data_IF_246671249181
#
_entry.id   IF_246671249181
#
_cell.length_a   1.000
_cell.length_b   1.000
_cell.length_c   1.000
_cell.angle_alpha   90.00
_cell.angle_beta   90.00
_cell.angle_gamma   90.00
#
_symmetry.space_group_name_H-M   'P 1'
#
loop_
_entity.id
_entity.type
_entity.pdbx_description
1 polymer ?
#
# COMPACT_ATOMS: atom_id res chain seq x y z
N UNK A 1 -17.18 -15.39 -16.50
CA UNK A 1 -16.11 -14.78 -15.21
C UNK A 1 -16.08 -12.96 -15.35
N UNK A 2 -16.23 -12.85 -14.45
CA UNK A 2 -16.68 -10.76 -13.81
C UNK A 2 -15.18 -10.09 -13.47
N UNK A 3 -14.93 -9.15 -14.04
CA UNK A 3 -13.52 -8.49 -13.59
C UNK A 3 -14.19 -7.25 -13.09
N UNK A 4 -13.71 -7.02 -11.46
CA UNK A 4 -14.47 -5.55 -11.13
C UNK A 4 -12.38 -5.04 -10.74
N UNK A 5 -12.70 -4.15 -10.15
CA UNK A 5 -11.40 -3.62 -9.24
C UNK A 5 -11.45 -3.78 -7.74
N UNK A 6 -10.48 -4.06 -7.37
CA UNK A 6 -10.07 -4.15 -5.72
C UNK A 6 -11.00 -3.34 -5.05
N UNK A 7 -10.49 -2.13 -5.05
CA UNK A 7 -11.52 -0.87 -4.96
C UNK A 7 -13.21 -0.34 -4.48
N UNK A 8 -13.70 -1.28 -5.48
CA UNK A 8 -14.81 -1.72 -5.54
C UNK A 8 -15.98 -2.59 -5.08
N UNK A 9 -14.92 -3.40 -4.10
CA UNK A 9 -15.36 -4.39 -3.30
C UNK A 9 -14.39 -4.24 -1.75
N UNK A 10 -14.71 -3.09 -1.83
CA UNK A 10 -13.64 -2.74 -0.09
C UNK A 10 -11.67 -3.13 -0.10
N UNK A 11 -11.84 -4.09 -1.42
CA UNK A 11 -10.70 -4.37 -1.15
C UNK A 11 -9.38 -3.44 -1.84
N UNK A 12 -7.84 -4.11 -1.68
CA UNK A 12 -6.71 -3.83 -2.39
C UNK A 12 -6.28 -4.89 -2.90
N UNK A 13 -5.43 -4.71 -4.06
CA UNK A 13 -4.13 -5.78 -4.22
C UNK A 13 -2.95 -5.31 -4.55
N UNK A 14 -1.48 -5.79 -4.06
CA UNK A 14 -0.23 -5.25 -4.60
C UNK A 14 -0.06 -5.90 -6.40
N UNK A 15 0.53 -4.98 -6.72
CA UNK A 15 1.00 -5.62 -8.11
C UNK A 15 0.04 -5.91 -9.05
N UNK A 16 -0.29 -6.81 -9.49
CA UNK A 16 -1.30 -7.03 -10.30
C UNK A 16 -2.80 -7.47 -9.73
N UNK A 17 -2.61 -7.39 -8.15
CA UNK A 17 -3.52 -7.55 -7.28
C UNK A 17 -4.80 -8.64 -7.95
N UNK A 18 -4.68 -9.85 -8.08
CA UNK A 18 -5.24 -10.81 -8.74
C UNK A 18 -6.19 -11.37 -7.17
N UNK A 19 -7.25 -11.31 -7.02
CA UNK A 19 -8.00 -11.84 -5.97
C UNK A 19 -9.33 -12.69 -6.71
N UNK A 20 -9.29 -13.42 -5.95
CA UNK A 20 -9.76 -14.93 -6.22
C UNK A 20 -11.03 -15.31 -5.26
N UNK A 21 -12.22 -16.12 -4.93
CA UNK A 21 -12.88 -16.46 -3.87
C UNK A 21 -12.32 -17.13 -2.56
N UNK A 22 -11.24 -17.90 -3.15
CA UNK A 22 -10.67 -19.33 -2.46
C UNK A 22 -9.31 -18.75 -1.68
N UNK A 23 -8.86 -17.31 -2.33
CA UNK A 23 -7.61 -16.38 -1.66
C UNK A 23 -8.17 -16.23 -0.24
N UNK A 24 -7.21 -16.63 0.56
CA UNK A 24 -7.18 -15.69 2.17
C UNK A 24 -7.11 -14.28 2.34
N UNK A 25 -7.65 -13.67 2.60
CA UNK A 25 -7.62 -12.00 2.50
C UNK A 25 -7.22 -11.49 4.65
N UNK A 26 -6.57 -10.38 4.79
CA UNK A 26 -6.28 -10.04 5.84
C UNK A 26 -8.02 -9.18 5.92
N UNK A 27 -8.28 -9.21 6.99
CA UNK A 27 -9.75 -8.13 7.28
C UNK A 27 -9.05 -7.46 8.43
N UNK A 28 -9.13 -5.76 7.98
CA UNK A 28 -9.18 -4.67 8.98
C UNK A 28 -10.21 -3.72 8.96
N UNK A 29 -10.72 -3.77 9.92
CA UNK A 29 -11.59 -2.89 10.31
C UNK A 29 -11.51 -1.17 11.40
N UNK A 30 -12.03 -0.70 10.18
CA UNK A 30 -11.96 1.06 10.93
C UNK A 30 -12.89 0.99 11.67
N UNK A 31 -12.48 1.19 13.14
CA UNK A 31 -13.82 1.20 14.59
C UNK A 31 -14.31 2.70 14.48
N UNK A 32 -13.80 3.38 14.01
CA UNK A 32 -14.13 4.80 14.56
C UNK A 32 -15.08 4.92 13.27
N UNK A 33 -15.27 4.35 12.18
CA UNK A 33 -16.46 4.63 10.98
C UNK A 33 -17.25 3.46 10.68
N UNK A 34 -17.09 2.50 11.46
CA UNK A 34 -17.67 0.76 11.44
C UNK A 34 -17.25 0.34 9.92
N UNK A 35 -16.57 0.55 8.73
CA UNK A 35 -16.50 0.23 7.53
C UNK A 35 -14.95 -0.82 8.06
N UNK A 36 -15.01 -2.08 6.47
CA UNK A 36 -13.90 -2.99 6.78
C UNK A 36 -13.30 -2.50 5.47
N UNK A 37 -11.71 -3.09 5.34
CA UNK A 37 -11.39 -3.61 4.14
C UNK A 37 -10.52 -4.39 4.16
N UNK A 38 -10.12 -5.11 2.80
CA UNK A 38 -9.84 -6.56 2.93
C UNK A 38 -8.30 -6.46 1.53
N UNK A 39 -7.17 -7.01 2.13
CA UNK A 39 -6.55 -7.48 0.87
C UNK A 39 -6.01 -9.02 1.08
N UNK A 40 -5.88 -9.59 -0.42
CA UNK A 40 -4.64 -10.56 0.13
C UNK A 40 -3.66 -11.11 1.10
N UNK A 41 -3.16 -11.78 1.68
CA UNK A 41 -1.55 -11.93 2.16
C UNK A 41 -1.03 -11.73 1.36
N UNK A 42 0.56 -11.74 1.51
CA UNK A 42 1.87 -11.29 1.15
C UNK A 42 2.19 -12.95 0.92
N UNK A 43 2.57 -13.44 -0.57
CA UNK A 43 2.46 -14.62 -0.24
C UNK A 43 4.34 -14.81 -0.51
N UNK A 44 5.23 -14.13 0.01
CA UNK A 44 6.27 -14.20 0.34
C UNK A 44 7.45 -14.02 -0.85
N UNK A 45 8.42 -14.49 -1.14
CA UNK A 45 9.87 -14.04 -1.72
C UNK A 45 9.82 -14.99 -2.63
N UNK A 46 10.51 -15.04 -4.23
CA UNK A 46 11.01 -15.66 -5.19
C UNK A 46 9.55 -15.53 -5.95
N UNK A 47 9.05 -16.58 -6.57
CA UNK A 47 8.15 -16.66 -7.75
C UNK A 47 6.83 -16.78 -7.33
N UNK A 48 6.04 -15.10 -7.66
CA UNK A 48 4.81 -14.93 -7.13
C UNK A 48 3.91 -14.59 -8.30
N UNK A 49 2.40 -14.84 -7.42
CA UNK A 49 1.22 -14.56 -8.57
C UNK A 49 1.16 -12.81 -8.73
N UNK A 50 1.31 -12.31 -8.00
CA UNK A 50 1.58 -10.90 -7.86
C UNK A 50 2.11 -10.02 -8.71
N UNK A 51 3.17 -10.61 -9.54
CA UNK A 51 3.72 -10.60 -10.41
C UNK A 51 3.71 -11.25 -12.14
N UNK A 52 2.64 -12.53 -11.96
CA UNK A 52 2.01 -12.94 -13.11
C UNK A 52 2.75 -14.11 -13.41
N UNK A 53 3.40 -14.87 -12.04
CA UNK A 53 4.01 -16.22 -12.32
C UNK A 53 2.91 -17.15 -11.94
N UNK A 54 2.88 -18.28 -12.52
CA UNK A 54 1.82 -19.14 -12.00
C UNK A 54 2.65 -20.41 -12.13
N UNK A 55 3.59 -20.98 -12.09
CA UNK A 55 4.17 -22.10 -12.22
C UNK A 55 3.73 -23.15 -10.82
N UNK A 56 3.50 -24.74 -10.99
CA UNK A 56 3.31 -25.72 -10.19
C UNK A 56 3.88 -24.93 -8.82
N UNK A 57 5.19 -24.77 -8.47
CA UNK A 57 5.23 -23.65 -6.88
C UNK A 57 4.42 -22.73 -6.69
N UNK A 58 4.30 -22.23 -7.25
CA UNK A 58 3.70 -20.60 -7.11
C UNK A 58 1.83 -21.27 -6.20
N UNK A 59 1.60 -22.21 -7.43
CA UNK A 59 0.11 -23.23 -7.34
C UNK A 59 -0.10 -23.76 -5.94
N UNK A 60 1.23 -24.17 -5.68
CA UNK A 60 1.05 -25.15 -4.71
C UNK A 60 1.26 -24.65 -2.98
N UNK A 61 1.99 -23.16 -3.36
CA UNK A 61 1.94 -22.02 -2.17
C UNK A 61 0.43 -21.09 -1.78
N UNK A 62 0.26 -21.03 -2.85
CA UNK A 62 -1.23 -20.41 -2.66
C UNK A 62 -2.27 -21.62 -2.02
N UNK A 63 -2.27 -23.00 -2.53
CA UNK A 63 -2.79 -23.69 -1.55
C UNK A 63 -2.47 -24.06 -0.28
N UNK A 64 -1.15 -23.58 0.28
CA UNK A 64 -0.60 -24.06 1.39
C UNK A 64 -0.71 -22.57 2.16
N UNK A 65 -0.99 -20.94 1.48
CA UNK A 65 -1.66 -20.57 2.02
C UNK A 65 -2.90 -20.75 2.27
N UNK A 66 -4.08 -21.02 1.63
CA UNK A 66 -5.30 -21.38 2.00
C UNK A 66 -5.99 -22.22 2.84
N UNK A 67 -4.64 -22.91 2.40
CA UNK A 67 -4.81 -24.30 3.54
C UNK A 67 -4.34 -24.66 5.26
N UNK A 68 -3.36 -23.69 5.40
CA UNK A 68 -2.48 -23.89 6.78
C UNK A 68 -2.22 -22.38 6.76
N UNK A 69 -1.46 -21.54 6.29
CA UNK A 69 -1.37 -19.80 6.62
C UNK A 69 -2.58 -18.92 7.16
N UNK A 70 -3.45 -19.37 6.03
CA UNK A 70 -4.56 -18.22 6.23
C UNK A 70 -5.43 -18.82 7.31
N UNK A 71 -5.69 -20.37 7.72
CA UNK A 71 -6.48 -20.74 9.09
C UNK A 71 -5.77 -20.66 10.28
N UNK A 72 -4.57 -20.77 10.25
CA UNK A 72 -3.24 -20.65 11.62
C UNK A 72 -3.51 -19.04 11.68
N UNK A 73 -3.60 -18.17 10.91
CA UNK A 73 -3.57 -16.77 11.57
C UNK A 73 -4.93 -16.44 11.86
N UNK A 74 -5.78 -16.76 11.08
CA UNK A 74 -7.48 -16.55 11.37
C UNK A 74 -7.81 -17.48 12.92
N UNK A 75 -7.35 -18.44 13.06
CA UNK A 75 -7.50 -18.98 14.08
C UNK A 75 -6.61 -18.19 15.76
N UNK A 76 -5.38 -17.69 15.29
CA UNK A 76 -4.71 -16.78 16.06
C UNK A 76 -5.23 -15.70 16.47
N UNK A 77 -5.96 -15.15 15.72
CA UNK A 77 -6.68 -13.49 15.68
C UNK A 77 -7.96 -13.60 16.45
N UNK A 78 -8.55 -14.58 16.20
CA UNK A 78 -9.60 -15.30 16.51
C UNK A 78 -9.80 -15.16 18.54
N UNK A 79 -8.74 -15.69 19.14
CA UNK A 79 -8.28 -15.41 20.38
C UNK A 79 -8.28 -14.42 20.96
N UNK A 80 -8.19 -13.07 20.13
CA UNK A 80 -8.28 -11.63 20.51
C UNK A 80 -9.54 -10.93 20.44
N UNK A 81 -10.30 -10.76 21.53
CA UNK A 81 -11.89 -10.37 21.50
C UNK A 81 -11.74 -9.11 20.69
N UNK A 82 -10.54 -8.47 20.92
CA UNK A 82 -10.32 -6.94 19.75
C UNK A 82 -9.31 -6.98 18.10
N UNK A 83 -9.31 -8.47 17.98
CA UNK A 83 -8.31 -8.26 17.09
C UNK A 83 -6.87 -7.76 17.44
N UNK A 84 -6.12 -7.46 16.57
CA UNK A 84 -4.37 -6.93 16.52
C UNK A 84 -4.66 -5.60 16.19
N UNK A 85 -4.26 -4.89 17.17
CA UNK A 85 -4.16 -3.19 17.15
C UNK A 85 -3.00 -2.64 16.03
N UNK A 86 -3.77 -2.23 14.97
CA UNK A 86 -2.76 -2.00 13.64
C UNK A 86 -2.01 -0.54 14.28
N UNK A 87 -2.76 0.37 14.88
CA UNK A 87 -2.18 1.83 15.00
C UNK A 87 -0.97 1.61 15.96
N UNK A 88 -0.71 0.48 17.47
CA UNK A 88 0.23 0.59 17.64
C UNK A 88 0.93 -0.46 16.96
N UNK A 89 0.95 -1.27 16.02
CA UNK A 89 2.22 -1.45 15.15
C UNK A 89 3.03 -0.42 13.87
N UNK A 90 2.11 0.03 13.81
CA UNK A 90 2.20 1.47 12.92
C UNK A 90 3.08 2.49 13.33
N UNK A 91 2.82 2.74 14.37
CA UNK A 91 3.45 3.80 15.62
C UNK A 91 4.63 3.31 15.76
N UNK A 92 5.16 2.31 16.25
CA UNK A 92 6.19 1.89 16.72
C UNK A 92 7.22 1.42 15.39
N UNK A 93 6.68 0.81 14.21
CA UNK A 93 7.56 0.57 13.19
C UNK A 93 7.81 2.07 12.00
N UNK A 94 7.30 2.94 12.17
CA UNK A 94 7.38 4.25 11.66
C UNK A 94 8.89 4.84 12.13
N UNK A 95 8.86 4.41 14.09
CA UNK A 95 9.91 5.30 14.58
C UNK A 95 10.80 3.83 14.24
N UNK A 96 10.59 3.11 13.58
CA UNK A 96 11.77 1.99 13.35
C UNK A 96 12.34 1.73 11.96
N UNK A 97 11.91 3.03 10.72
CA UNK A 97 12.67 3.14 9.52
C UNK A 97 11.66 2.80 8.73
N UNK A 98 10.13 2.14 8.93
CA UNK A 98 9.58 2.18 7.99
C UNK A 98 8.79 3.36 7.20
N UNK A 99 8.52 2.66 5.98
CA UNK A 99 7.28 4.07 5.37
C UNK A 99 6.59 3.24 4.96
N UNK A 100 6.27 1.80 5.05
CA UNK A 100 5.43 1.05 4.57
C UNK A 100 4.72 0.52 3.52
N UNK A 101 5.68 0.98 2.32
CA UNK A 101 5.50 0.56 0.77
C UNK A 101 6.57 0.13 0.46
N UNK A 102 8.00 0.67 -0.12
CA UNK A 102 9.05 -0.15 -0.13
C UNK A 102 9.62 -1.03 1.40
N UNK A 103 9.65 -0.43 2.37
CA UNK A 103 10.31 -1.05 3.71
C UNK A 103 9.23 -1.72 4.54
N UNK A 104 9.12 -2.31 4.75
CA UNK A 104 8.06 -2.95 5.73
C UNK A 104 8.97 -3.83 6.65
N UNK A 105 10.27 -3.78 6.86
CA UNK A 105 10.64 -4.62 7.94
C UNK A 105 10.58 -4.91 8.86
N UNK A 106 10.35 -3.35 9.53
CA UNK A 106 10.23 -3.34 11.42
C UNK A 106 8.39 -3.92 11.59
N UNK A 107 7.88 -3.12 10.69
CA UNK A 107 6.68 -3.80 10.78
C UNK A 107 6.18 -5.15 10.95
N UNK A 108 6.64 -5.79 9.61
CA UNK A 108 6.20 -7.18 9.60
C UNK A 108 7.57 -7.92 10.80
N UNK A 109 8.12 -7.88 10.93
CA UNK A 109 8.88 -8.05 12.60
C UNK A 109 8.07 -7.70 13.55
N UNK A 110 7.62 -7.02 14.03
CA UNK A 110 6.53 -6.27 15.44
C UNK A 110 5.37 -7.43 15.21
N UNK A 111 4.63 -7.60 13.83
CA UNK A 111 4.00 -8.57 13.66
C UNK A 111 3.90 -9.93 14.18
N UNK A 112 5.41 -10.37 13.36
CA UNK A 112 5.58 -11.38 13.85
C UNK A 112 5.96 -11.68 15.18
N UNK A 113 6.70 -10.80 15.89
CA UNK A 113 6.81 -10.98 17.65
C UNK A 113 5.11 -10.59 18.18
N UNK A 114 4.35 -10.34 18.18
CA UNK A 114 2.97 -9.90 18.46
C UNK A 114 1.99 -11.34 17.75
N UNK A 115 2.18 -11.91 17.07
CA UNK A 115 1.28 -13.15 16.60
C UNK A 115 2.10 -14.53 17.17
N UNK A 116 3.60 -14.65 17.34
CA UNK A 116 4.20 -15.73 17.09
C UNK A 116 3.59 -16.48 18.55
N UNK A 117 3.59 -15.76 19.81
CA UNK A 117 3.45 -16.62 21.16
C UNK A 117 1.56 -16.73 21.28
N UNK A 118 1.11 -15.96 20.50
CA UNK A 118 -0.20 -16.69 20.63
C UNK A 118 -0.47 -18.40 19.69
N UNK A 119 0.26 -17.93 18.41
CA UNK A 119 0.24 -19.04 17.42
C UNK A 119 0.68 -20.41 18.17
N UNK A 120 2.07 -20.31 18.67
CA UNK A 120 2.39 -21.21 19.78
C UNK A 120 1.68 -21.70 20.81
N UNK A 121 0.69 -21.09 21.43
CA UNK A 121 -0.45 -21.60 22.30
C UNK A 121 -1.58 -21.85 21.59
N UNK A 122 -1.94 -22.06 20.30
CA UNK A 122 -2.93 -22.98 19.52
C UNK A 122 -2.62 -24.18 19.63
N UNK A 123 -3.84 -24.94 19.94
CA UNK A 123 -4.37 -26.60 19.58
C UNK A 123 -4.05 -26.92 18.10
N UNK A 124 -2.82 -27.03 17.79
CA UNK A 124 -2.62 -27.18 16.39
C UNK A 124 -1.69 -28.22 16.17
N UNK A 125 -1.57 -28.70 14.96
CA UNK A 125 -0.35 -29.83 14.40
C UNK A 125 1.05 -28.67 14.35
N UNK A 126 2.07 -29.67 14.73
CA UNK A 126 3.57 -28.80 15.54
C UNK A 126 4.02 -28.36 13.96
N UNK A 127 3.88 -29.30 12.69
CA UNK A 127 4.40 -29.07 11.24
C UNK A 127 3.61 -27.45 10.78
N UNK A 128 2.69 -27.45 10.78
CA UNK A 128 2.23 -25.96 10.69
C UNK A 128 2.35 -24.81 11.64
N UNK A 129 2.26 -24.97 12.76
CA UNK A 129 2.92 -23.78 13.79
C UNK A 129 3.92 -23.63 12.75
N UNK A 130 5.42 -24.69 12.74
CA UNK A 130 6.62 -24.21 12.91
C UNK A 130 6.44 -23.66 11.12
N UNK A 131 5.62 -24.15 9.91
CA UNK A 131 5.66 -23.82 8.59
C UNK A 131 5.34 -22.13 8.67
N UNK A 132 4.32 -21.80 9.55
CA UNK A 132 3.52 -20.50 9.68
C UNK A 132 4.60 -19.36 10.48
N UNK A 133 4.95 -19.63 11.14
CA UNK A 133 6.31 -18.84 12.37
C UNK A 133 7.36 -18.84 11.03
N UNK A 134 7.85 -19.59 10.65
CA UNK A 134 8.79 -19.68 9.77
C UNK A 134 8.83 -18.82 8.43
N UNK A 135 7.76 -19.27 7.65
CA UNK A 135 6.97 -17.99 6.32
C UNK A 135 6.94 -16.66 6.66
N UNK A 136 6.74 -16.27 8.00
CA UNK A 136 6.71 -14.83 8.85
C UNK A 136 7.98 -14.47 8.70
N UNK A 137 8.74 -15.19 9.28
CA UNK A 137 10.52 -14.76 10.21
C UNK A 137 11.01 -14.92 8.58
N UNK A 138 10.72 -15.38 7.36
CA UNK A 138 11.42 -14.95 5.91
C UNK A 138 10.72 -13.92 5.19
N UNK A 139 9.69 -13.52 5.79
CA UNK A 139 8.85 -12.48 4.81
C UNK A 139 9.16 -11.50 5.46
N UNK A 140 10.16 -10.30 4.66
CA UNK A 140 10.18 -9.02 5.27
C UNK A 140 9.14 -8.09 4.74
N UNK A 141 8.18 -8.64 3.85
CA UNK A 141 7.34 -7.39 3.51
C UNK A 141 5.74 -7.80 3.39
N UNK A 142 5.60 -8.93 4.19
CA UNK A 142 4.48 -9.37 4.80
C UNK A 142 3.48 -8.33 5.10
N UNK A 143 3.88 -7.44 5.88
CA UNK A 143 3.38 -6.35 6.52
C UNK A 143 2.58 -5.52 5.58
N UNK A 144 3.14 -4.97 4.16
CA UNK A 144 2.56 -4.39 3.21
C UNK A 144 1.19 -4.17 2.76
N UNK A 145 0.46 -5.87 2.78
CA UNK A 145 -0.51 -5.70 2.68
C UNK A 145 -1.55 -5.44 3.48
N UNK A 146 -0.99 -5.73 4.78
CA UNK A 146 -2.09 -4.97 5.83
C UNK A 146 -1.87 -3.69 6.01
N UNK A 147 -0.79 -3.33 5.87
CA UNK A 147 -0.71 -1.46 5.31
C UNK A 147 -1.66 -1.13 4.69
N UNK A 148 -1.49 -1.67 3.47
CA UNK A 148 -2.68 -1.61 2.53
C UNK A 148 -4.38 -1.70 2.65
N UNK A 149 -4.54 -2.60 3.45
CA UNK A 149 -5.85 -2.66 4.00
C UNK A 149 -6.03 -2.00 5.18
N UNK A 150 -5.22 -1.50 6.03
CA UNK A 150 -5.55 -0.20 6.88
C UNK A 150 -5.41 1.00 6.57
N UNK A 151 -4.74 1.52 5.40
CA UNK A 151 -4.96 2.72 4.29
C UNK A 151 -6.55 2.77 3.90
N UNK A 152 -6.77 1.59 3.25
CA UNK A 152 -8.38 1.81 2.53
C UNK A 152 -9.33 1.85 3.47
N UNK A 153 -8.76 0.79 4.63
CA UNK A 153 -10.28 1.30 5.70
C UNK A 153 -10.32 2.36 6.22
N UNK A 154 -9.10 3.16 6.50
CA UNK A 154 -9.36 4.83 6.67
C UNK A 154 -9.69 5.67 5.67
N UNK A 155 -9.01 5.82 4.86
CA UNK A 155 -9.43 6.37 3.40
C UNK A 155 -10.89 5.92 2.71
N UNK A 156 -11.53 5.08 3.08
CA UNK A 156 -12.93 4.81 2.98
C UNK A 156 -13.71 5.14 3.23
N UNK A 157 -13.37 5.37 5.14
CA UNK A 157 -13.83 6.79 5.60
C UNK A 157 -14.43 8.02 5.40
N UNK A 158 -13.11 8.15 4.96
CA UNK A 158 -12.75 9.92 4.95
C UNK A 158 -13.78 9.89 2.93
N UNK A 159 -13.98 9.03 2.39
CA UNK A 159 -14.81 9.21 1.10
C UNK A 159 -16.25 9.34 1.71
N UNK A 160 -16.48 8.44 2.81
CA UNK A 160 -17.77 9.36 3.24
C UNK A 160 -18.48 10.13 3.42
N UNK A 161 -17.66 11.10 3.61
CA UNK A 161 -18.09 12.28 4.21
C UNK A 161 -18.30 13.26 2.62
N UNK A 162 -18.04 12.96 1.70
CA UNK A 162 -18.75 13.31 -0.04
C UNK A 162 -18.88 14.85 0.21
N UNK A 163 -17.40 15.36 0.51
CA UNK A 163 -17.44 16.42 0.08
C UNK A 163 -15.92 16.99 0.45
N UNK A 164 -15.14 18.14 -0.71
CA UNK A 164 -14.17 18.26 -0.43
C UNK A 164 -12.95 17.77 -1.28
N UNK A 165 -11.59 18.18 -2.01
CA UNK A 165 -10.87 17.53 -2.62
C UNK A 165 -10.38 16.69 -2.24
N UNK A 166 -10.51 16.39 -1.03
CA UNK A 166 -9.35 14.76 -0.52
C UNK A 166 -9.48 13.90 -1.03
N UNK A 167 -8.10 13.41 -2.06
CA UNK A 167 -7.91 11.85 -2.75
C UNK A 167 -8.26 10.85 -1.53
N UNK A 168 -8.97 10.26 -1.71
CA UNK A 168 -9.47 8.92 -1.40
C UNK A 168 -9.01 7.77 -1.68
N UNK A 169 -8.72 7.44 -2.84
CA UNK A 169 -7.89 5.91 -3.50
C UNK A 169 -6.69 6.72 -4.53
N UNK A 170 -6.40 6.39 -4.53
CA UNK A 170 -4.78 6.58 -6.05
C UNK A 170 -4.45 4.93 -6.17
N UNK A 171 -4.53 4.40 -7.42
CA UNK A 171 -4.85 3.11 -7.73
C UNK A 171 -3.77 3.36 -9.18
N UNK A 172 -3.47 2.10 -9.95
CA UNK A 172 -3.14 2.09 -11.20
C UNK A 172 -3.68 0.51 -11.46
N UNK A 173 -3.15 0.18 -12.94
CA UNK A 173 -3.56 -1.31 -13.44
C UNK A 173 -1.99 -1.46 -14.99
N UNK A 174 -1.36 -0.69 -14.95
CA UNK A 174 -0.28 -0.76 -15.92
C UNK A 174 -0.99 0.26 -17.00
N UNK A 175 -2.09 0.75 -16.79
CA UNK A 175 -2.62 1.11 -18.00
C UNK A 175 -2.85 2.68 -17.90
N UNK A 176 -4.10 2.61 -16.66
CA UNK A 176 -4.36 3.34 -16.29
C UNK A 176 -4.30 3.89 -14.95
N UNK A 177 -4.39 5.13 -14.39
CA UNK A 177 -3.84 6.02 -13.07
C UNK A 177 -5.20 6.40 -12.50
N UNK A 178 -5.24 5.74 -11.65
CA UNK A 178 -6.55 6.29 -11.05
C UNK A 178 -7.00 6.82 -9.77
N UNK A 179 -7.51 8.17 -9.70
CA UNK A 179 -7.92 8.23 -7.92
C UNK A 179 -9.46 8.69 -7.77
N UNK A 180 -9.90 8.83 -6.79
CA UNK A 180 -11.06 9.27 -6.00
C UNK A 180 -10.60 10.16 -5.14
N UNK A 181 -11.85 11.32 -5.11
CA UNK A 181 -11.71 12.41 -4.31
C UNK A 181 -13.33 12.28 -3.55
N UNK A 182 -13.02 12.79 -2.02
CA UNK A 182 -14.23 12.71 -1.06
C UNK A 182 -15.40 13.19 -1.65
N UNK A 183 -15.79 14.72 -2.34
CA UNK A 183 -16.47 15.20 -2.94
C UNK A 183 -17.32 14.67 -3.85
N UNK A 184 -16.47 13.57 -4.32
CA UNK A 184 -17.07 12.84 -6.10
C UNK A 184 -17.67 11.50 -5.81
N UNK A 185 -16.98 11.13 -4.06
CA UNK A 185 -17.68 9.70 -3.88
C UNK A 185 -16.89 8.24 -4.71
N UNK A 186 -17.58 7.93 -5.53
CA UNK A 186 -17.01 6.49 -6.30
C UNK A 186 -16.95 6.77 -7.65
N UNK A 187 -16.81 8.15 -8.27
CA UNK A 187 -16.55 8.36 -9.48
C UNK A 187 -14.69 8.56 -9.95
N UNK A 188 -14.26 7.50 -11.07
CA UNK A 188 -12.98 7.70 -11.00
C UNK A 188 -12.59 8.58 -11.69
N UNK A 189 -11.38 9.18 -11.78
CA UNK A 189 -10.41 10.07 -12.64
C UNK A 189 -9.46 9.51 -13.25
N UNK A 190 -9.09 9.33 -14.21
CA UNK A 190 -8.51 8.39 -14.80
C UNK A 190 -7.43 9.17 -15.74
N UNK A 191 -6.03 8.70 -16.24
CA UNK A 191 -5.33 9.36 -17.34
C UNK A 191 -4.37 8.47 -17.38
N UNK A 192 -3.40 7.89 -18.11
CA UNK A 192 -2.68 6.69 -18.88
C UNK A 192 -0.97 6.85 -17.76
N UNK A 193 -0.91 5.68 -17.09
CA UNK A 193 0.59 5.35 -15.85
C UNK A 193 1.95 5.99 -16.59
N UNK A 194 2.46 6.82 -15.65
CA UNK A 194 3.93 7.06 -15.68
C UNK A 194 4.53 5.54 -15.47
N UNK A 195 5.59 5.22 -16.06
CA UNK A 195 6.98 4.27 -15.72
C UNK A 195 7.45 4.42 -14.49
N UNK A 196 7.78 3.71 -13.79
CA UNK A 196 8.55 4.05 -12.55
C UNK A 196 10.12 4.75 -12.99
N UNK A 197 10.73 5.15 -12.16
CA UNK A 197 11.98 5.49 -12.35
C UNK A 197 13.03 4.73 -10.84
N UNK A 198 14.18 4.34 -11.11
CA UNK A 198 15.02 4.05 -10.01
C UNK A 198 16.04 2.87 -10.62
N UNK A 199 16.34 2.38 -9.30
CA UNK A 199 17.50 1.24 -9.30
C UNK A 199 16.77 0.06 -10.11
N UNK A 200 17.95 -0.41 -11.34
CA UNK A 200 17.37 -1.76 -11.93
C UNK A 200 18.76 -2.44 -11.12
N UNK A 201 17.92 -4.12 -10.62
CA UNK A 201 18.89 -5.15 -10.54
C UNK A 201 19.89 -5.08 -11.47
N UNK A 202 20.68 -6.05 -11.41
CA UNK A 202 22.09 -6.53 -11.71
C UNK A 202 21.03 -7.55 -13.03
N UNK A 203 21.74 -7.04 -14.84
CA UNK A 203 20.90 -7.51 -15.45
C UNK A 203 19.64 -6.83 -16.42
N UNK A 204 19.23 -5.91 -15.51
CA UNK A 204 17.84 -5.37 -16.06
C UNK A 204 18.13 -3.58 -16.21
N UNK A 205 17.29 -3.54 -17.48
CA UNK A 205 17.19 -1.66 -17.57
C UNK A 205 15.50 -0.92 -17.46
N UNK A 206 15.62 -0.14 -17.26
CA UNK A 206 14.36 0.68 -17.96
C UNK A 206 13.31 0.02 -19.24
N UNK A 207 14.32 -0.51 -19.77
CA UNK A 207 13.32 -1.53 -21.21
C UNK A 207 12.61 -2.31 -20.61
N UNK A 208 13.12 -2.99 -19.65
CA UNK A 208 11.94 -4.38 -19.11
C UNK A 208 10.92 -3.78 -18.27
N UNK A 209 11.06 -2.52 -17.65
CA UNK A 209 10.06 -1.71 -16.91
C UNK A 209 8.08 -2.02 -17.40
N UNK A 210 7.69 -2.51 -16.58
CA UNK A 210 6.41 -2.14 -16.71
C UNK A 210 5.82 -0.98 -16.36
N UNK A 211 4.83 -0.31 -16.99
CA UNK A 211 4.16 0.97 -16.68
C UNK A 211 3.62 0.33 -14.91
N UNK A 212 3.54 1.39 -13.93
CA UNK A 212 3.07 1.41 -12.84
C UNK A 212 1.57 0.51 -12.68
N UNK A 213 1.76 -0.35 -11.75
CA UNK A 213 0.82 -1.10 -11.61
C UNK A 213 0.46 -1.39 -9.88
N UNK A 214 -0.76 -1.57 -9.49
CA UNK A 214 -1.44 -2.07 -8.48
C UNK A 214 -2.14 -0.83 -7.57
N UNK A 215 -2.43 -1.26 -6.54
CA UNK A 215 -3.65 -0.82 -5.56
C UNK A 215 -2.89 -0.16 -4.07
N UNK A 216 -1.63 -0.71 -3.80
CA UNK A 216 0.02 -0.28 -3.58
C UNK A 216 -0.45 1.72 -3.12
N UNK A 217 -0.70 2.17 -3.81
CA UNK A 217 -0.91 3.74 -3.97
C UNK A 217 -1.68 4.17 -2.84
N UNK A 218 -2.64 3.24 -2.35
CA UNK A 218 -3.69 3.81 -1.09
C UNK A 218 -2.33 4.35 0.04
N UNK A 219 -1.17 3.81 0.13
CA UNK A 219 -0.02 3.80 1.51
C UNK A 219 -0.20 5.34 1.22
N UNK A 220 0.47 5.74 0.04
CA UNK A 220 0.91 7.04 -0.11
C UNK A 220 -0.39 8.15 0.12
N UNK A 221 -1.94 7.42 -0.42
CA UNK A 221 -2.98 8.23 -0.11
C UNK A 221 -3.15 8.38 1.28
N UNK A 222 -2.86 7.61 1.99
CA UNK A 222 -2.91 7.70 3.44
C UNK A 222 -1.94 8.79 4.01
N UNK A 223 -0.89 8.70 3.61
CA UNK A 223 -0.01 9.68 3.61
C UNK A 223 1.34 8.99 4.06
N UNK A 224 2.06 7.62 4.24
CA UNK A 224 2.63 7.03 4.56
C UNK A 224 3.85 7.00 3.03
N UNK A 225 4.32 6.21 2.90
CA UNK A 225 5.05 5.89 1.55
C UNK A 225 6.21 6.61 1.17
N UNK A 226 6.31 7.00 0.00
CA UNK A 226 7.22 8.19 -0.95
C UNK A 226 6.20 9.52 0.04
N UNK A 227 5.43 9.61 0.35
CA UNK A 227 5.00 10.91 0.88
C UNK A 227 5.48 11.43 2.36
N UNK A 228 6.38 10.17 3.23
CA UNK A 228 7.11 10.02 4.39
C UNK A 228 7.82 9.33 4.33
N UNK A 229 9.33 9.84 3.09
CA UNK A 229 10.12 8.80 2.42
C UNK A 229 11.21 9.38 3.65
N UNK A 230 11.06 10.35 4.52
CA UNK A 230 12.25 10.87 5.64
C UNK A 230 11.60 9.41 6.72
N UNK A 231 10.87 9.03 7.02
CA UNK A 231 10.93 8.08 8.00
C UNK A 231 11.69 6.52 7.60
N UNK A 232 11.68 6.34 6.18
CA UNK A 232 12.78 5.69 6.29
C UNK A 232 14.02 5.67 5.19
N UNK A 233 15.24 6.73 5.49
CA UNK A 233 16.70 7.02 4.87
C UNK A 233 16.67 5.74 4.12
N UNK A 234 16.63 4.76 4.69
CA UNK A 234 18.26 3.77 4.36
C UNK A 234 17.10 3.44 2.46
N UNK A 235 15.71 3.40 2.26
CA UNK A 235 14.91 3.37 1.13
C UNK A 235 15.20 4.43 0.15
N UNK A 236 15.74 5.71 0.20
CA UNK A 236 15.89 6.20 -0.83
C UNK A 236 17.60 6.06 -1.96
N UNK A 237 18.35 5.22 -1.35
CA UNK A 237 19.34 4.79 -1.95
C UNK A 237 18.67 3.32 -3.03
N UNK A 238 17.93 2.97 -2.89
CA UNK A 238 17.08 1.75 -3.02
C UNK A 238 15.83 2.13 -4.52
N UNK A 239 15.41 3.26 -3.89
CA UNK A 239 14.30 3.79 -4.94
C UNK A 239 14.96 4.60 -5.64
N UNK A 240 16.75 5.27 -5.73
CA UNK A 240 17.07 5.67 -6.97
C UNK A 240 16.94 7.30 -6.58
N UNK A 241 16.55 7.76 -5.16
CA UNK A 241 16.05 8.92 -4.94
C UNK A 241 17.43 10.15 -4.03
N UNK A 242 18.68 9.22 -3.70
CA UNK A 242 19.74 9.73 -3.68
C UNK A 242 19.76 9.59 -1.81
N UNK A 243 19.65 10.25 -1.17
CA UNK A 243 20.09 10.54 0.24
C UNK A 243 19.09 10.74 1.27
N UNK A 244 19.73 11.02 2.68
CA UNK A 244 18.90 11.48 3.88
C UNK A 244 18.05 13.01 3.43
N UNK A 245 19.14 13.93 2.52
CA UNK A 245 18.90 15.38 2.03
C UNK A 245 17.19 15.19 1.29
N UNK A 246 17.31 14.09 0.12
CA UNK A 246 16.39 13.85 -0.73
C UNK A 246 15.34 13.61 0.03
N UNK A 247 15.02 12.86 0.44
CA UNK A 247 14.35 11.95 1.47
C UNK A 247 13.41 13.25 2.36
N UNK A 248 14.09 14.39 3.13
CA UNK A 248 13.95 15.27 3.72
C UNK A 248 13.12 16.38 3.05
N UNK A 249 13.79 16.69 2.03
CA UNK A 249 13.32 17.56 0.79
C UNK A 249 12.16 17.34 0.05
N UNK A 250 12.08 15.89 -0.01
CA UNK A 250 10.77 15.56 -1.19
C UNK A 250 9.83 15.25 0.16
N UNK A 251 9.77 14.84 1.14
CA UNK A 251 8.99 14.94 2.53
C UNK A 251 8.33 16.36 2.75
N UNK A 252 9.47 16.99 2.81
CA UNK A 252 8.49 18.82 2.93
C UNK A 252 7.94 19.33 1.87
N UNK A 253 8.31 18.78 0.46
CA UNK A 253 7.47 19.59 -0.60
C UNK A 253 6.15 18.59 -0.54
N UNK A 254 5.74 17.07 -0.13
CA UNK A 254 4.05 16.45 -0.27
C UNK A 254 3.95 17.39 1.47
N UNK A 255 4.31 18.32 2.03
CA UNK A 255 3.23 19.01 3.02
C UNK A 255 2.48 20.27 2.28
N UNK A 256 3.20 20.59 0.71
CA UNK A 256 2.53 21.81 0.26
C UNK A 256 1.13 20.77 -0.40
N UNK A 257 0.76 19.55 -0.90
CA UNK A 257 0.16 19.45 -0.91
C UNK A 257 -0.62 18.67 -0.47
N UNK A 258 -0.70 18.87 1.10
CA UNK A 258 -1.63 17.91 2.41
C UNK A 258 -2.42 19.19 2.81
N UNK A 259 -3.45 18.94 3.57
CA UNK A 259 -4.75 19.52 4.48
C UNK A 259 -3.51 19.56 6.09
N UNK A 260 -2.89 18.68 6.38
CA UNK A 260 -2.31 18.52 7.66
C UNK A 260 -1.82 17.58 7.88
N UNK A 261 -1.00 17.50 9.45
CA UNK A 261 -0.58 15.97 9.31
C UNK A 261 -0.59 15.36 10.27
N UNK A 262 -0.67 13.95 10.50
CA UNK A 262 -1.35 12.98 11.86
C UNK A 262 -0.69 12.89 12.73
N UNK A 263 -0.59 13.46 13.56
CA UNK A 263 -0.15 13.24 15.08
C UNK A 263 -0.15 11.98 15.40
N UNK A 264 -0.94 10.88 15.15
CA UNK A 264 -0.68 9.80 15.78
C UNK A 264 0.54 8.60 15.61
N UNK A 265 1.07 9.37 14.01
CA UNK A 265 2.45 8.65 13.62
C UNK A 265 3.79 9.66 13.22
N UNK A 266 3.95 9.59 14.57
CA UNK A 266 5.41 10.97 14.76
C UNK A 266 6.63 10.00 13.94
N UNK A 267 7.08 10.89 12.68
CA UNK A 267 8.30 10.33 12.32
C UNK A 267 9.47 10.86 13.24
N UNK A 268 10.54 10.46 13.72
CA UNK A 268 11.77 10.73 14.63
C UNK A 268 12.56 11.40 13.89
N UNK A 269 13.28 11.23 12.82
CA UNK A 269 13.63 11.77 11.98
C UNK A 269 13.28 12.67 11.27
N UNK A 270 12.38 13.41 10.94
CA UNK A 270 11.22 14.45 10.55
C UNK A 270 10.90 15.43 12.26
N UNK A 271 11.83 15.04 12.82
CA UNK A 271 11.68 15.73 14.21
C UNK A 271 9.99 15.87 14.96
N UNK A 272 10.19 14.23 14.86
CA UNK A 272 8.70 14.12 15.58
C UNK A 272 7.01 14.40 14.79
N UNK A 273 7.28 15.29 14.11
CA UNK A 273 6.39 15.70 12.71
C UNK A 273 5.43 14.44 12.54
N UNK A 274 3.95 15.08 12.25
CA UNK A 274 3.36 13.59 11.83
C UNK A 274 3.60 13.58 10.51
N UNK A 275 3.22 12.05 9.62
CA UNK A 275 3.08 12.12 8.34
C UNK A 275 2.10 12.58 7.91
N UNK A 276 2.16 13.11 5.99
CA UNK A 276 1.24 13.48 5.02
C UNK A 276 -0.28 13.36 6.05
N UNK A 277 -0.92 14.34 5.63
CA UNK A 277 -2.56 14.00 6.14
C UNK A 277 -3.91 14.66 5.37
N UNK A 278 -3.94 13.75 4.46
CA UNK A 278 -5.27 14.42 3.06
C UNK A 278 -4.27 15.07 1.80
N UNK A 279 -4.15 14.66 0.90
CA UNK A 279 -3.98 15.19 -0.16
C UNK A 279 -5.12 15.71 -0.65
N UNK A 280 -4.97 17.13 -0.93
CA UNK A 280 -5.77 18.04 -1.44
C UNK A 280 -5.30 18.11 -2.99
N UNK A 281 -6.64 17.97 -3.93
CA UNK A 281 -6.67 17.51 -5.37
C UNK A 281 -6.35 19.14 -6.06
N UNK A 282 -6.93 19.72 -4.69
CA UNK A 282 -6.85 21.30 -5.85
C UNK A 282 -5.28 21.53 -5.23
N UNK A 283 -4.41 21.65 -4.54
CA UNK A 283 -3.33 21.89 -3.84
C UNK A 283 -2.43 21.24 -5.08
N UNK A 284 -2.64 19.85 -5.73
CA UNK A 284 -1.79 19.36 -6.26
C UNK A 284 -1.97 19.72 -8.14
N UNK A 285 -3.17 20.55 -8.13
CA UNK A 285 -3.42 21.18 -9.73
C UNK A 285 -2.62 22.80 -9.55
N UNK A 286 -2.68 23.39 -8.04
CA UNK A 286 -2.71 24.84 -8.18
C UNK A 286 -1.06 24.86 -7.68
N UNK A 287 -0.44 23.91 -7.25
CA UNK A 287 1.24 23.88 -7.13
C UNK A 287 2.06 23.43 -8.57
N UNK A 288 0.93 22.58 -9.45
CA UNK A 288 1.95 21.56 -9.93
C UNK A 288 2.42 20.36 -9.61
N UNK A 289 2.57 19.79 -8.01
CA UNK A 289 3.43 18.96 -7.08
C UNK A 289 2.61 18.20 -7.32
N UNK A 290 3.06 16.94 -7.64
CA UNK A 290 2.20 15.67 -7.27
C UNK A 290 2.93 14.99 -6.55
N UNK A 291 1.83 13.81 -6.00
CA UNK A 291 2.05 12.50 -4.42
C UNK A 291 3.51 11.99 -5.28
N UNK A 292 4.41 11.56 -4.44
CA UNK A 292 5.61 10.98 -4.41
C UNK A 292 5.13 9.65 -4.04
N UNK A 293 5.36 8.11 -4.84
CA UNK A 293 5.01 7.31 -4.61
C UNK A 293 6.20 5.97 -5.05
N UNK A 294 6.56 5.80 -4.10
CA UNK A 294 7.84 4.64 -3.82
C UNK A 294 6.97 3.08 -4.06
N UNK A 295 7.71 2.46 -5.17
CA UNK A 295 7.09 1.09 -6.02
C UNK A 295 8.04 0.31 -6.74
N UNK A 296 7.69 -0.82 -6.30
CA UNK A 296 8.60 -2.22 -6.76
C UNK A 296 8.56 -1.92 -8.53
N UNK A 297 9.63 -2.22 -9.43
CA UNK A 297 9.41 -2.30 -10.76
C UNK A 297 9.68 -3.29 -11.23
N UNK A 298 8.42 -3.49 -11.89
CA UNK A 298 7.56 -5.08 -11.79
C UNK A 298 8.71 -4.80 -13.54
N UNK A 299 9.00 -6.36 -13.82
CA UNK A 299 9.36 -6.30 -15.43
C UNK A 299 8.16 -6.68 -16.10
N UNK A 300 7.71 -6.25 -17.54
CA UNK A 300 6.89 -5.97 -18.55
C UNK A 300 5.97 -7.24 -19.08
N UNK A 301 6.94 -8.58 -18.85
CA UNK A 301 6.95 -10.00 -19.03
C UNK A 301 6.38 -10.86 -17.96
N UNK A 302 5.18 -11.19 -17.22
CA UNK A 302 4.89 -11.95 -16.83
C UNK A 302 5.51 -13.11 -15.93
N UNK A 303 5.30 -13.16 -14.50
CA UNK A 303 6.56 -14.18 -13.69
C UNK A 303 7.98 -13.69 -13.60
N UNK A 304 8.20 -12.67 -14.07
CA UNK A 304 9.97 -12.46 -14.22
C UNK A 304 9.74 -12.04 -12.50
N UNK A 305 9.28 -11.43 -12.42
CA UNK A 305 8.81 -10.52 -10.88
C UNK A 305 9.48 -8.85 -10.77
N UNK A 306 9.95 -8.93 -9.60
CA UNK A 306 10.81 -7.44 -9.55
C UNK A 306 11.86 -7.30 -10.55
N UNK A 307 12.55 -6.09 -10.56
CA UNK A 307 13.49 -6.04 -11.23
C UNK A 307 14.65 -4.89 -11.13
N UNK A 308 13.87 -4.01 -10.02
CA UNK A 308 14.47 -2.55 -9.07
C UNK A 308 13.26 -1.97 -8.33
N UNK A 309 13.45 -1.13 -8.01
CA UNK A 309 12.94 -0.11 -7.20
C UNK A 309 13.35 1.22 -7.55
N UNK A 310 11.80 2.08 -7.13
CA UNK A 310 11.82 3.28 -7.89
C UNK A 310 11.07 4.09 -7.24
N UNK A 311 10.61 5.39 -7.72
CA UNK A 311 9.60 6.08 -7.61
C UNK A 311 8.70 6.64 -9.23
N UNK A 312 7.95 6.39 -8.68
CA UNK A 312 6.45 7.50 -10.05
C UNK A 312 5.60 8.45 -9.23
N UNK A 313 5.37 9.37 -9.96
CA UNK A 313 3.98 10.46 -9.62
C UNK A 313 2.77 10.11 -10.51
N UNK A 314 1.99 10.28 -9.74
CA UNK A 314 0.66 10.01 -10.54
C UNK A 314 0.30 11.18 -11.49
N UNK A 315 0.20 10.82 -13.35
CA UNK A 315 -0.31 11.84 -14.00
C UNK A 315 -1.14 13.02 -13.51
N UNK A 316 -0.71 13.97 -13.45
CA UNK A 316 -1.71 15.63 -13.16
C UNK A 316 -2.91 15.65 -13.46
N UNK A 317 -3.39 15.00 -14.92
CA UNK A 317 -4.57 14.91 -15.44
C UNK A 317 -6.02 13.98 -15.08
N UNK A 318 -5.45 13.25 -14.16
CA UNK A 318 -5.91 12.65 -13.34
C UNK A 318 -6.86 13.68 -12.39
N UNK A 319 -6.15 14.48 -11.17
CA UNK A 319 -6.52 15.67 -10.84
C UNK A 319 -7.17 16.73 -11.29
N UNK A 320 -6.80 17.23 -12.10
CA UNK A 320 -7.17 18.03 -13.24
C UNK A 320 -8.69 17.86 -13.58
N UNK A 321 -8.78 16.28 -14.00
CA UNK A 321 -10.03 16.18 -14.22
C UNK A 321 -11.27 16.18 -13.22
N UNK A 322 -10.29 15.70 -12.02
CA UNK A 322 -11.63 15.71 -10.59
C UNK A 322 -11.71 17.16 -10.12
N UNK A 323 -10.94 17.96 -10.10
CA UNK A 323 -11.08 19.19 -9.86
C UNK A 323 -12.52 20.27 -10.61
N UNK A 324 -11.69 19.92 -11.68
CA UNK A 324 -13.22 20.65 -13.06
C UNK A 324 -14.56 19.38 -12.58
N UNK A 325 -14.69 18.43 -12.50
CA UNK A 325 -15.75 17.80 -12.02
C UNK A 325 -16.75 18.22 -11.14
N UNK A 326 -15.78 18.48 -9.94
CA UNK A 326 -16.19 19.14 -8.72
C UNK A 326 -16.57 20.22 -8.87
N UNK A 327 -15.96 21.51 -9.52
CA UNK A 327 -16.27 22.47 -9.76
C UNK A 327 -17.54 22.91 -10.68
N UNK A 328 -18.19 21.98 -11.00
CA UNK A 328 -18.93 21.68 -12.14
C UNK A 328 -20.29 21.35 -10.91
N UNK A 329 -19.88 19.76 -10.39
CA UNK A 329 -20.82 20.02 -9.25
C UNK A 329 -21.61 21.00 -8.28
N UNK A 330 -20.42 21.88 -8.39
CA UNK A 330 -20.36 23.35 -6.62
C UNK A 330 -21.52 24.49 -7.44
N UNK A 331 -21.54 24.08 -9.34
CA UNK A 331 -22.12 24.92 -10.10
C UNK A 331 -21.00 26.01 -10.48
N UNK A 332 -19.45 25.80 -10.44
CA UNK A 332 -18.72 27.06 -11.21
C UNK A 332 -18.81 26.68 -12.36
N UNK A 333 -18.17 27.81 -13.33
CA UNK A 333 -18.22 27.56 -14.65
C UNK A 333 -16.59 27.66 -14.70
N UNK A 334 -15.97 26.34 -15.29
CA UNK A 334 -14.83 25.91 -15.87
C UNK A 334 -13.98 26.12 -17.12
#
# INVERSE_FOLDING_TARGET
>A
MQFIPCHHVDAVGPMGGITSANMPVVVVENRTDGNRAYCTMNEGIGAVLRFGAYSEEVVNRLRWMRDVLGPVLSKALQTLDEGMNLNVIVAKAIAMGDEFHQRNIAASLVFLKEVSPIIVSLEIDEKERQEVIQFLADTDQFFLNIMMASAKAVMDGARMIKEGTIVTAMCRNGENFGIRISGMGDEWFTAPVNTPQGLYFTGYSGEDANPDIGDSAITETFGVGGMAMIAAPAVTRFVGTGGFGDALKISNEMLEIVIDQNPNFTVPTWDFQGICLGIDARKVVETGITPVINTGIAHKKAGIGQIGAGTVTPPVACFEKAITAYAEKLGLTV
#
